data_IF_289537479584
#
_entry.id   IF_289537479584
#
_cell.length_a   1.000
_cell.length_b   1.000
_cell.length_c   1.000
_cell.angle_alpha   90.00
_cell.angle_beta   90.00
_cell.angle_gamma   90.00
#
_symmetry.space_group_name_H-M   'P 1'
#
loop_
_entity.id
_entity.type
_entity.pdbx_description
1 polymer ?
#
# COMPACT_ATOMS: atom_id res chain seq x y z
N UNK A 1 4.11 -0.77 -51.86
CA UNK A 1 3.36 -1.72 -50.68
C UNK A 1 4.15 -2.36 -50.13
N UNK A 2 4.55 -2.02 -48.77
CA UNK A 2 5.71 -2.24 -48.19
C UNK A 2 4.49 -3.27 -46.80
N UNK A 3 4.48 -4.77 -47.04
CA UNK A 3 4.44 -5.51 -46.11
C UNK A 3 5.38 -5.71 -44.26
N UNK A 4 5.18 -5.36 -43.63
CA UNK A 4 6.07 -5.44 -42.26
C UNK A 4 5.54 -6.20 -42.00
N UNK A 5 6.05 -7.84 -41.92
CA UNK A 5 5.87 -8.80 -41.20
C UNK A 5 6.52 -8.51 -39.79
N UNK A 6 5.64 -8.38 -39.17
CA UNK A 6 5.91 -8.26 -37.35
C UNK A 6 6.38 -9.80 -37.08
N UNK A 7 7.48 -9.65 -37.03
CA UNK A 7 7.69 -11.07 -35.90
C UNK A 7 7.57 -10.81 -34.78
N UNK A 8 6.38 -11.71 -35.02
CA UNK A 8 5.67 -11.70 -33.59
C UNK A 8 6.45 -12.73 -32.75
N UNK A 9 7.70 -12.16 -32.02
CA UNK A 9 8.44 -13.48 -31.26
C UNK A 9 7.38 -13.76 -30.08
N UNK A 10 7.41 -14.57 -30.32
CA UNK A 10 7.01 -15.52 -29.02
C UNK A 10 7.59 -15.79 -27.93
N UNK A 11 6.96 -15.08 -26.99
CA UNK A 11 7.39 -15.23 -25.75
C UNK A 11 7.56 -16.67 -25.45
N UNK A 12 8.94 -17.86 -24.55
CA UNK A 12 9.08 -18.77 -24.50
C UNK A 12 9.59 -19.01 -23.21
N UNK A 13 9.47 -20.21 -22.55
CA UNK A 13 9.99 -20.32 -20.91
C UNK A 13 11.51 -19.11 -20.94
N UNK A 14 12.23 -20.06 -22.04
CA UNK A 14 13.36 -19.15 -21.99
C UNK A 14 13.64 -17.55 -21.60
N UNK A 15 12.82 -17.24 -22.94
CA UNK A 15 12.27 -15.44 -22.09
C UNK A 15 12.01 -15.21 -21.08
N UNK A 16 11.09 -15.68 -20.52
CA UNK A 16 10.79 -15.55 -18.85
C UNK A 16 12.12 -15.77 -18.13
N UNK A 17 12.54 -16.79 -18.59
CA UNK A 17 13.98 -16.27 -17.78
C UNK A 17 14.90 -15.36 -17.91
N UNK A 18 15.07 -15.27 -18.73
CA UNK A 18 16.11 -13.99 -19.13
C UNK A 18 15.33 -12.48 -18.83
N UNK A 19 14.09 -12.70 -18.72
CA UNK A 19 13.31 -11.20 -18.34
C UNK A 19 13.63 -11.17 -16.18
N UNK A 20 13.58 -12.37 -16.01
CA UNK A 20 13.81 -12.95 -14.64
C UNK A 20 14.99 -12.02 -13.76
N UNK A 21 16.03 -12.98 -14.67
CA UNK A 21 17.47 -12.20 -14.58
C UNK A 21 17.46 -11.25 -15.05
N UNK A 22 17.01 -10.50 -16.13
CA UNK A 22 17.82 -9.10 -16.69
C UNK A 22 17.21 -7.73 -16.15
N UNK A 23 16.00 -8.08 -15.23
CA UNK A 23 15.59 -7.31 -14.26
C UNK A 23 15.63 -7.52 -13.02
N UNK A 24 16.14 -8.60 -12.35
CA UNK A 24 16.32 -8.59 -11.22
C UNK A 24 15.22 -9.17 -10.49
N UNK A 25 14.33 -9.76 -10.99
CA UNK A 25 12.98 -10.17 -10.31
C UNK A 25 12.93 -11.55 -9.88
N UNK A 26 11.84 -12.15 -8.84
CA UNK A 26 11.28 -13.25 -8.82
C UNK A 26 10.28 -14.00 -9.39
N UNK A 27 9.93 -14.77 -9.38
CA UNK A 27 8.75 -15.63 -10.58
C UNK A 27 7.44 -14.54 -9.56
N UNK A 28 7.62 -14.63 -8.31
CA UNK A 28 6.29 -14.19 -7.34
C UNK A 28 6.11 -12.66 -8.05
N UNK A 29 7.21 -11.89 -8.36
CA UNK A 29 7.07 -10.40 -8.92
C UNK A 29 6.80 -10.36 -10.00
N UNK A 30 6.91 -11.37 -10.57
CA UNK A 30 6.35 -11.33 -12.50
C UNK A 30 4.92 -11.71 -12.10
N UNK A 31 4.60 -12.47 -11.45
CA UNK A 31 3.05 -13.09 -10.90
C UNK A 31 2.30 -11.80 -10.53
N UNK A 32 2.69 -10.63 -10.18
CA UNK A 32 2.28 -9.46 -9.30
C UNK A 32 2.48 -8.71 -10.57
N UNK A 33 2.93 -8.49 -11.25
CA UNK A 33 3.45 -7.79 -12.45
C UNK A 33 2.27 -8.38 -13.53
N UNK A 34 2.09 -9.52 -13.68
CA UNK A 34 1.04 -9.82 -14.62
C UNK A 34 -0.37 -10.27 -14.53
N UNK A 35 -0.66 -10.34 -12.90
CA UNK A 35 -1.85 -10.34 -11.82
C UNK A 35 -2.51 -11.93 -12.27
N UNK A 36 -1.15 -12.71 -12.08
CA UNK A 36 -1.90 -13.92 -11.37
C UNK A 36 -1.31 -14.65 -10.33
N UNK A 37 -0.85 -15.84 -10.81
CA UNK A 37 -0.44 -16.67 -8.75
C UNK A 37 1.26 -16.84 -9.61
N UNK A 38 1.48 -16.80 -8.82
CA UNK A 38 3.31 -17.42 -8.29
C UNK A 38 3.21 -19.02 -9.13
N UNK A 39 2.06 -19.70 -8.56
CA UNK A 39 2.22 -21.15 -9.08
C UNK A 39 1.75 -21.04 -10.82
N UNK A 40 1.41 -20.22 -11.49
CA UNK A 40 1.03 -19.97 -12.96
C UNK A 40 2.48 -19.77 -13.83
N UNK A 41 3.43 -18.44 -13.12
CA UNK A 41 4.12 -18.62 -13.54
C UNK A 41 5.51 -19.44 -13.27
N UNK A 42 5.59 -20.38 -12.31
CA UNK A 42 6.14 -21.25 -12.23
C UNK A 42 6.09 -22.45 -13.13
N UNK A 43 5.38 -22.76 -13.36
CA UNK A 43 4.52 -23.67 -14.52
C UNK A 43 4.86 -23.09 -16.07
N UNK A 44 4.82 -21.51 -16.53
CA UNK A 44 5.44 -21.30 -17.71
C UNK A 44 6.76 -21.48 -17.50
N UNK A 45 7.95 -21.15 -16.56
CA UNK A 45 9.02 -21.28 -16.67
C UNK A 45 9.62 -22.47 -16.51
N UNK A 46 8.70 -23.71 -16.03
CA UNK A 46 9.57 -24.95 -16.13
C UNK A 46 9.01 -25.70 -17.39
N UNK A 47 8.02 -24.96 -18.48
CA UNK A 47 7.48 -25.26 -19.35
C UNK A 47 6.41 -26.15 -19.32
N UNK A 48 6.06 -26.62 -18.48
CA UNK A 48 5.08 -26.95 -18.30
C UNK A 48 3.62 -27.01 -18.55
N UNK A 49 3.08 -25.80 -19.10
CA UNK A 49 2.23 -25.28 -18.83
C UNK A 49 2.48 -23.99 -20.47
N UNK A 50 1.52 -23.69 -20.81
CA UNK A 50 1.77 -22.41 -21.86
C UNK A 50 1.39 -21.54 -22.07
N UNK A 51 2.29 -20.61 -21.74
CA UNK A 51 2.07 -19.00 -21.62
C UNK A 51 0.84 -18.33 -22.09
N UNK A 52 -0.32 -18.23 -21.51
CA UNK A 52 -1.30 -17.38 -22.20
C UNK A 52 -1.23 -16.35 -23.06
N UNK A 53 -1.51 -15.56 -23.99
CA UNK A 53 -1.67 -14.71 -24.83
C UNK A 53 -1.61 -13.17 -24.38
N UNK A 54 -2.73 -13.29 -23.56
CA UNK A 54 -2.08 -12.11 -22.86
C UNK A 54 -0.90 -11.38 -21.42
N UNK A 55 -0.57 -12.83 -20.85
CA UNK A 55 0.78 -12.99 -20.24
C UNK A 55 1.94 -12.38 -21.02
N UNK A 56 1.65 -13.29 -22.42
CA UNK A 56 2.96 -13.37 -23.12
C UNK A 56 3.17 -11.19 -23.53
N UNK A 57 1.58 -11.05 -24.15
CA UNK A 57 1.87 -9.63 -24.57
C UNK A 57 2.15 -8.73 -23.38
N UNK A 58 1.65 -9.03 -22.22
CA UNK A 58 2.43 -8.24 -20.87
C UNK A 58 4.18 -8.34 -20.90
N UNK A 59 4.48 -9.73 -21.06
CA UNK A 59 5.71 -9.78 -21.28
C UNK A 59 6.63 -8.91 -22.05
N UNK A 60 6.17 -9.33 -23.28
CA UNK A 60 6.65 -8.18 -24.61
C UNK A 60 6.57 -6.58 -24.78
N UNK A 61 5.32 -6.52 -23.98
CA UNK A 61 5.20 -5.17 -23.90
C UNK A 61 6.18 -4.13 -22.55
N UNK A 62 6.12 -4.93 -21.55
CA UNK A 62 7.16 -4.52 -20.10
C UNK A 62 8.26 -4.75 -21.02
N UNK A 63 9.21 -5.64 -21.97
CA UNK A 63 10.57 -5.73 -22.09
C UNK A 63 10.60 -4.32 -23.32
N UNK A 64 9.56 -3.66 -24.04
CA UNK A 64 9.68 -2.43 -24.55
C UNK A 64 9.88 -1.09 -24.19
N UNK A 65 9.03 -1.29 -23.03
CA UNK A 65 9.25 -0.15 -21.84
C UNK A 65 10.46 0.31 -22.04
N UNK A 66 10.74 2.08 -22.11
CA UNK A 66 11.79 2.66 -22.07
C UNK A 66 12.33 2.20 -20.50
N UNK A 67 13.61 2.59 -19.87
CA UNK A 67 14.25 2.06 -18.88
C UNK A 67 13.83 2.76 -17.42
N UNK A 68 12.95 3.84 -17.53
CA UNK A 68 12.57 4.69 -16.50
C UNK A 68 11.58 4.46 -16.41
N UNK A 69 10.32 4.45 -17.34
CA UNK A 69 9.59 3.79 -17.20
C UNK A 69 9.10 2.24 -16.34
N UNK A 70 9.94 1.53 -16.91
CA UNK A 70 10.56 -0.38 -16.58
C UNK A 70 10.49 0.00 -14.76
N UNK A 71 11.86 0.84 -14.41
CA UNK A 71 12.16 1.20 -13.32
C UNK A 71 10.73 1.38 -12.23
N UNK A 72 10.18 2.59 -12.76
CA UNK A 72 9.02 3.13 -11.87
C UNK A 72 7.92 1.71 -11.68
N UNK A 73 7.35 0.51 -12.76
CA UNK A 73 7.09 -0.43 -12.31
C UNK A 73 7.22 -1.40 -11.77
N UNK A 74 8.75 -1.60 -11.73
CA UNK A 74 9.58 -2.58 -10.72
C UNK A 74 9.91 -2.01 -9.27
N UNK A 75 10.11 -0.78 -9.29
CA UNK A 75 10.00 0.07 -7.90
C UNK A 75 8.55 -0.20 -7.19
N UNK A 76 7.11 0.00 -8.16
CA UNK A 76 5.73 -0.62 -7.54
C UNK A 76 5.55 -1.82 -7.11
N UNK A 77 6.31 -2.71 -7.83
CA UNK A 77 6.42 -3.97 -6.98
C UNK A 77 7.08 -4.29 -5.72
N UNK A 78 8.51 -3.63 -5.40
CA UNK A 78 9.14 -3.73 -4.27
C UNK A 78 7.92 -2.64 -3.41
N UNK A 79 7.34 -1.64 -3.83
CA UNK A 79 6.85 -1.04 -2.64
C UNK A 79 5.28 -1.91 -2.27
N UNK A 80 4.96 -2.55 -3.57
CA UNK A 80 3.79 -3.76 -3.15
C UNK A 80 4.55 -5.34 -2.19
N UNK A 81 5.69 -5.43 -2.37
CA UNK A 81 6.33 -6.69 -1.88
C UNK A 81 6.68 -6.30 -0.59
N UNK A 82 6.82 -5.48 0.22
CA UNK A 82 7.88 -5.01 1.17
C UNK A 82 6.59 -3.82 1.58
N UNK A 83 5.75 -4.04 1.46
CA UNK A 83 4.25 -3.26 1.95
C UNK A 83 4.16 -3.74 3.37
N UNK A 84 4.12 -2.51 4.05
CA UNK A 84 3.89 -2.60 5.16
C UNK A 84 3.04 -3.47 5.77
N UNK A 85 2.42 -4.59 6.53
CA UNK A 85 1.37 -5.28 7.19
C UNK A 85 0.49 -4.53 7.21
N UNK A 86 -0.65 -5.24 5.85
CA UNK A 86 -2.09 -4.85 6.06
C UNK A 86 -2.58 -5.14 6.74
N UNK A 87 -3.29 -4.63 7.59
CA UNK A 87 -4.27 -4.94 9.23
C UNK A 87 -4.34 -4.23 10.03
N UNK A 88 -5.53 -4.30 10.87
CA UNK A 88 -6.11 -3.55 11.95
C UNK A 88 -5.17 -3.12 12.99
N UNK A 89 -5.36 -1.91 13.37
CA UNK A 89 -4.50 -1.24 14.49
C UNK A 89 -5.48 -0.56 15.26
N UNK A 90 -5.90 -0.88 16.57
CA UNK A 90 -6.03 -0.34 17.48
C UNK A 90 -5.30 1.11 17.83
N UNK A 91 -5.88 2.73 18.08
CA UNK A 91 -5.14 3.51 18.06
C UNK A 91 -5.93 3.85 19.77
N UNK A 92 -5.00 4.74 20.59
CA UNK A 92 -5.81 5.57 21.65
C UNK A 92 -4.81 7.15 21.43
N UNK A 93 -5.56 7.88 21.76
CA UNK A 93 -4.76 9.35 21.93
C UNK A 93 -5.44 10.08 22.79
N UNK A 94 -4.67 10.80 23.95
CA UNK A 94 -4.64 12.03 25.02
C UNK A 94 -4.54 13.58 24.55
N UNK A 95 -5.74 14.29 24.75
CA UNK A 95 -5.42 15.77 24.50
C UNK A 95 -5.70 16.31 25.90
N UNK A 96 -5.35 17.43 25.84
CA UNK A 96 -5.94 18.34 27.38
C UNK A 96 -7.03 17.90 27.56
N UNK A 97 -8.45 18.07 26.75
CA UNK A 97 -9.52 17.72 26.93
C UNK A 97 -10.19 16.73 26.96
N UNK A 98 -9.94 16.06 26.66
CA UNK A 98 -10.55 13.95 26.74
C UNK A 98 -9.06 13.05 26.13
N UNK A 99 -9.39 11.88 25.98
CA UNK A 99 -9.11 11.23 25.62
C UNK A 99 -9.62 10.51 24.73
N UNK A 100 -9.39 9.66 23.46
CA UNK A 100 -10.16 9.08 22.34
C UNK A 100 -9.57 7.65 21.87
N UNK A 101 -10.27 6.85 21.75
CA UNK A 101 -9.65 5.41 21.15
C UNK A 101 -10.61 4.95 19.82
N UNK A 102 -9.90 4.68 18.38
CA UNK A 102 -10.13 4.15 17.70
C UNK A 102 -10.01 3.06 17.03
N UNK A 103 -10.31 2.47 16.33
CA UNK A 103 -9.55 1.81 14.73
C UNK A 103 -9.45 2.35 13.72
N UNK A 104 -8.31 1.98 12.97
CA UNK A 104 -7.42 2.09 11.49
C UNK A 104 -7.08 0.98 11.13
N UNK A 105 -8.03 0.88 9.73
CA UNK A 105 -7.07 -0.54 8.82
C UNK A 105 -6.28 0.34 8.10
N UNK A 106 -5.49 -0.75 7.53
CA UNK A 106 -4.20 -0.32 6.49
C UNK A 106 -4.13 -1.41 5.67
N UNK A 107 -4.73 -0.55 4.25
CA UNK A 107 -4.70 -1.77 3.36
C UNK A 107 -4.60 -0.77 1.91
N UNK A 108 -3.23 -1.60 1.20
CA UNK A 108 -2.79 -0.95 -0.18
C UNK A 108 -2.19 -0.02 -0.43
N UNK A 109 -1.45 0.54 0.60
CA UNK A 109 -1.52 2.53 0.91
C UNK A 109 -2.61 2.99 1.16
N UNK A 110 -3.42 2.62 1.66
CA UNK A 110 -4.72 3.70 2.05
C UNK A 110 -4.65 3.51 3.35
N UNK A 111 -5.41 4.41 4.38
CA UNK A 111 -5.68 4.17 5.31
C UNK A 111 -7.01 4.75 6.27
N UNK A 112 -7.77 4.20 6.71
CA UNK A 112 -9.37 4.74 6.88
C UNK A 112 -9.55 4.07 8.29
N UNK A 113 -10.90 4.50 8.92
CA UNK A 113 -11.21 4.00 9.84
C UNK A 113 -12.45 4.99 10.86
N UNK A 114 -12.42 4.40 11.97
CA UNK A 114 -13.53 5.46 13.30
C UNK A 114 -13.40 5.55 14.46
N UNK A 115 -13.23 6.27 15.42
CA UNK A 115 -13.32 6.38 16.88
C UNK A 115 -15.12 5.92 17.20
N UNK A 116 -14.83 5.63 18.66
CA UNK A 116 -16.02 5.79 19.53
C UNK A 116 -17.37 6.81 18.99
N UNK A 117 -17.10 7.88 18.76
CA UNK A 117 -17.79 9.33 18.38
C UNK A 117 -17.92 9.56 17.40
N UNK A 118 -18.10 8.56 16.17
CA UNK A 118 -18.40 8.38 14.95
C UNK A 118 -17.27 9.53 14.01
N UNK A 119 -16.14 9.87 14.47
CA UNK A 119 -15.28 10.90 13.77
C UNK A 119 -14.45 9.70 12.75
N UNK A 120 -14.14 9.77 11.74
CA UNK A 120 -13.52 9.41 10.43
C UNK A 120 -12.50 9.37 10.40
N UNK A 121 -10.86 8.71 10.17
CA UNK A 121 -10.40 8.99 9.57
C UNK A 121 -10.15 8.38 8.36
N UNK A 122 -10.05 9.31 7.44
CA UNK A 122 -9.21 8.75 5.90
C UNK A 122 -8.11 9.37 5.38
N UNK A 123 -7.17 8.47 4.85
CA UNK A 123 -5.88 8.87 3.96
C UNK A 123 -5.18 7.97 2.97
N UNK A 124 -4.00 8.15 3.30
CA UNK A 124 -2.99 7.30 3.17
C UNK A 124 -1.64 6.83 3.44
N UNK A 125 -1.03 6.56 3.02
CA UNK A 125 0.22 5.87 3.80
C UNK A 125 1.81 6.00 2.55
N UNK A 126 2.80 6.10 3.39
CA UNK A 126 3.51 5.57 2.27
C UNK A 126 4.65 4.39 3.15
N UNK A 127 5.46 3.56 3.28
CA UNK A 127 6.21 2.49 3.93
C UNK A 127 7.86 3.02 3.53
N UNK A 128 8.55 3.25 4.04
CA UNK A 128 9.60 3.49 3.65
C UNK A 128 10.46 2.52 3.69
N UNK A 129 11.03 1.29 3.05
CA UNK A 129 11.52 0.02 3.16
C UNK A 129 13.23 0.23 3.91
N UNK A 130 14.00 1.59 3.45
CA UNK A 130 15.06 1.72 4.23
C UNK A 130 15.27 1.85 5.94
N UNK A 131 14.08 2.74 6.17
CA UNK A 131 14.11 3.31 7.55
C UNK A 131 12.77 2.21 8.37
N UNK A 132 12.48 1.13 7.48
CA UNK A 132 11.23 0.98 8.33
C UNK A 132 10.21 1.34 8.87
N UNK A 133 10.06 2.64 8.51
CA UNK A 133 8.95 3.48 9.07
C UNK A 133 7.93 3.49 8.10
N UNK A 134 6.68 4.21 8.45
CA UNK A 134 5.16 4.56 7.50
C UNK A 134 5.04 5.95 7.65
N UNK A 135 5.16 6.55 6.78
CA UNK A 135 4.58 8.57 6.91
C UNK A 135 2.89 7.87 6.57
N UNK A 136 2.27 8.61 7.72
CA UNK A 136 0.89 8.99 7.52
C UNK A 136 -0.03 9.89 7.23
N UNK A 137 -0.47 10.13 5.74
CA UNK A 137 -1.48 11.67 6.40
C UNK A 137 -2.55 11.05 6.11
N UNK A 138 -3.59 11.89 7.18
CA UNK A 138 -4.88 11.46 7.70
C UNK A 138 -5.52 13.33 7.65
N UNK A 139 -6.60 12.82 6.88
CA UNK A 139 -7.87 13.85 7.24
C UNK A 139 -9.10 13.27 8.27
N UNK A 140 -9.22 13.63 9.30
CA UNK A 140 -9.84 13.74 10.53
C UNK A 140 -11.07 14.21 10.33
N UNK A 141 -12.38 13.62 10.24
CA UNK A 141 -13.32 14.66 10.18
C UNK A 141 -14.53 14.33 11.09
N UNK A 142 -14.86 14.97 11.83
CA UNK A 142 -15.76 15.17 13.14
C UNK A 142 -17.49 15.52 12.42
N UNK A 143 -18.22 14.77 13.17
CA UNK A 143 -19.40 14.87 13.26
C UNK A 143 -19.81 16.13 13.74
N UNK A 144 -21.13 16.86 13.70
CA UNK A 144 -21.52 17.89 13.92
C UNK A 144 -21.34 17.66 15.94
N UNK A 145 -21.13 18.87 16.65
CA UNK A 145 -20.75 18.82 18.14
C UNK A 145 -19.96 17.79 19.25
N UNK A 146 -19.54 16.91 18.27
CA UNK A 146 -18.35 16.15 18.55
C UNK A 146 -16.82 16.89 19.07
N UNK A 147 -16.43 16.84 20.36
CA UNK A 147 -15.87 17.63 20.93
C UNK A 147 -14.26 16.82 20.44
N UNK A 148 -13.32 17.83 19.98
CA UNK A 148 -11.85 17.06 19.56
C UNK A 148 -11.25 17.13 21.19
N UNK A 149 -9.94 16.46 21.62
CA UNK A 149 -9.58 15.89 22.52
C UNK A 149 -8.53 17.38 22.92
N UNK A 150 -8.57 18.06 22.59
CA UNK A 150 -7.69 19.74 22.37
C UNK A 150 -9.13 20.80 22.65
N UNK A 151 -10.44 20.10 22.71
CA UNK A 151 -11.42 21.13 23.21
C UNK A 151 -12.05 21.66 21.76
N UNK A 152 -12.02 21.41 20.99
CA UNK A 152 -12.32 22.51 19.77
C UNK A 152 -13.95 21.56 19.81
N UNK A 153 -14.87 22.20 19.07
CA UNK A 153 -16.70 21.63 18.69
C UNK A 153 -16.79 22.51 17.82
N UNK A 154 -17.77 22.18 16.89
CA UNK A 154 -18.67 22.74 15.57
C UNK A 154 -19.94 22.31 15.88
N UNK A 155 -21.14 23.06 16.05
CA UNK A 155 -22.51 22.43 15.32
C UNK A 155 -22.36 22.16 13.82
N UNK A 156 -21.68 22.26 13.02
CA UNK A 156 -21.78 21.51 11.65
C UNK A 156 -20.41 20.32 11.61
N UNK A 157 -20.20 19.45 10.50
CA UNK A 157 -19.09 18.91 10.33
C UNK A 157 -18.07 19.74 9.88
N UNK A 158 -16.64 18.77 10.54
CA UNK A 158 -15.55 19.93 10.33
C UNK A 158 -14.47 18.65 10.35
N UNK A 159 -13.47 19.07 9.56
CA UNK A 159 -12.34 18.09 9.33
C UNK A 159 -10.50 19.53 9.33
N UNK A 160 -9.65 18.60 9.65
CA UNK A 160 -8.38 18.87 9.46
C UNK A 160 -7.48 17.47 8.93
N UNK A 161 -6.34 18.22 8.93
CA UNK A 161 -5.24 16.90 8.61
C UNK A 161 -4.47 17.00 9.16
N UNK A 162 -3.89 15.86 9.74
CA UNK A 162 -2.47 14.96 10.64
C UNK A 162 -2.02 14.43 9.82
N UNK A 163 -0.59 14.51 10.61
CA UNK A 163 0.57 13.98 9.79
C UNK A 163 1.35 13.37 10.87
N UNK A 164 1.69 11.68 10.58
CA UNK A 164 2.84 11.19 11.60
C UNK A 164 3.54 10.26 10.85
N UNK A 165 4.72 9.57 11.56
CA UNK A 165 5.41 8.42 11.41
C UNK A 165 5.73 7.56 12.41
N UNK A 166 5.36 6.08 11.95
CA UNK A 166 5.35 4.90 13.20
C UNK A 166 5.86 3.61 12.04
N UNK A 167 6.45 2.80 13.18
CA UNK A 167 6.80 1.62 12.90
C UNK A 167 5.83 0.46 12.59
N UNK A 168 5.46 0.05 11.89
CA UNK A 168 4.58 -0.70 10.90
C UNK A 168 4.72 -2.50 11.75
N UNK A 169 5.66 -2.40 11.87
CA UNK A 169 6.88 -3.89 12.26
C UNK A 169 6.86 -4.40 13.70
N UNK A 170 6.41 -3.29 14.52
CA UNK A 170 6.12 -2.98 15.72
C UNK A 170 4.84 -3.47 15.74
N UNK A 171 4.35 -4.58 17.09
CA UNK A 171 2.76 -4.93 17.68
C UNK A 171 2.20 -3.45 18.39
N UNK A 172 3.01 -2.64 19.28
CA UNK A 172 2.54 -1.60 19.68
C UNK A 172 3.91 -0.53 19.85
N UNK A 173 3.42 0.67 20.03
CA UNK A 173 3.98 2.15 20.42
C UNK A 173 3.15 2.86 20.35
N UNK A 174 4.13 4.30 20.79
CA UNK A 174 3.99 5.54 20.74
C UNK A 174 4.25 6.43 20.07
N UNK A 175 3.47 7.45 19.74
CA UNK A 175 3.61 8.32 18.08
C UNK A 175 3.37 9.75 18.77
N UNK A 176 3.81 10.93 17.77
CA UNK A 176 3.11 12.08 18.06
C UNK A 176 2.55 12.52 16.47
N UNK A 177 1.59 12.48 17.08
CA UNK A 177 0.66 13.05 15.62
C UNK A 177 0.10 14.79 15.32
N UNK A 178 1.02 15.14 14.66
CA UNK A 178 0.96 17.01 14.06
C UNK A 178 -0.24 17.04 13.23
N UNK A 179 -0.98 18.24 13.97
CA UNK A 179 -2.21 19.24 13.24
C UNK A 179 -1.99 19.68 12.23
N UNK A 180 -2.57 20.11 11.74
CA UNK A 180 -2.43 21.11 10.51
C UNK A 180 -3.08 22.12 10.92
N UNK A 181 -3.77 22.41 11.86
CA UNK A 181 -3.65 23.16 12.88
C UNK A 181 -3.23 23.67 14.31
N UNK A 182 -1.95 23.32 13.80
CA UNK A 182 -0.65 23.49 15.03
C UNK A 182 -0.83 22.72 16.34
N UNK A 183 -1.89 21.65 16.45
CA UNK A 183 -1.79 20.67 17.65
C UNK A 183 -1.03 19.94 17.71
N UNK A 184 -0.11 19.35 18.59
CA UNK A 184 0.20 18.00 18.71
C UNK A 184 -0.18 17.01 19.96
N UNK A 185 -0.72 15.97 19.17
CA UNK A 185 -1.33 14.74 20.47
C UNK A 185 -0.62 13.73 20.62
N UNK A 186 -0.35 13.43 21.65
CA UNK A 186 0.46 11.91 21.72
C UNK A 186 -0.98 11.16 21.60
N UNK A 187 -0.17 9.81 21.06
CA UNK A 187 -1.28 8.69 20.45
C UNK A 187 -0.46 7.80 20.99
N UNK A 188 -1.23 6.57 21.08
CA UNK A 188 -0.43 4.84 21.19
C UNK A 188 -1.62 4.10 20.16
N UNK A 189 -0.54 3.48 19.73
CA UNK A 189 -1.12 1.85 18.60
C UNK A 189 -0.82 0.90 18.73
N UNK A 190 -1.97 -0.22 18.35
CA UNK A 190 -1.39 -1.32 19.02
C UNK A 190 -1.97 -2.15 17.38
N UNK A 191 -1.43 -3.12 17.13
CA UNK A 191 -1.26 -4.63 15.58
C UNK A 191 -2.82 -5.03 16.51
N UNK A 192 -3.63 -4.97 16.15
CA UNK A 192 -4.60 -6.00 16.19
C UNK A 192 -4.99 -7.51 15.54
N UNK A 193 -4.71 -6.91 14.50
CA UNK A 193 -4.93 -8.75 13.39
C UNK A 193 -4.63 -8.55 11.84
N UNK A 194 -4.04 -9.00 10.96
CA UNK A 194 -3.47 -9.17 9.76
C UNK A 194 -5.13 -9.06 9.03
N UNK A 195 -5.07 -8.33 7.80
CA UNK A 195 -6.77 -8.32 7.09
C UNK A 195 -6.89 -9.46 6.35
N UNK A 196 -8.41 -9.98 6.03
CA UNK A 196 -8.46 -12.12 5.67
C UNK A 196 -7.94 -11.60 4.08
N UNK A 197 -7.43 -12.79 3.80
CA UNK A 197 -6.53 -12.52 2.47
C UNK A 197 -8.39 -12.99 1.89
N UNK A 198 -8.48 -12.33 0.18
CA UNK A 198 -9.34 -12.23 -0.46
C UNK A 198 -9.63 -13.34 -1.17
N UNK A 199 -10.98 -13.50 -0.47
CA UNK A 199 -11.24 -15.52 -1.41
C UNK A 199 -11.07 -15.42 -2.51
#
# INVERSE_FOLDING_TARGET
MFYYKWNIVRVTSDVLREVLVEFGITQADLARLIGVTPRAVALWVSDERTIPGPAEAYVRLFKLLPPNLRQIELNRLKEKGTSMRDGMFGISFQGQHGAGMGVLIFENGRVYGTDTQGVRYDGDYLFNEVSGMADVKLKITFPPNVRAVFGTSNPYEWAFDVTTTFNPKQNSGSLTVRTSIGQSIAAQYVFLRSLPEAA
#
